data_IF_963530441963
#
_entry.id   IF_963530441963
#
_cell.length_a   1.000
_cell.length_b   1.000
_cell.length_c   1.000
_cell.angle_alpha   90.00
_cell.angle_beta   90.00
_cell.angle_gamma   90.00
#
_symmetry.space_group_name_H-M   'P 1'
#
loop_
_entity.id
_entity.type
_entity.pdbx_description
1 polymer ?
#
# COMPACT_ATOMS: atom_id res chain seq x y z
N UNK A 1 -0.29 -4.91 17.51
CA UNK A 1 -1.27 -4.47 15.71
C UNK A 1 -0.01 -3.45 15.42
N UNK A 2 0.64 -3.56 14.47
CA UNK A 2 0.88 -2.01 13.98
C UNK A 2 -0.55 -1.51 13.34
N UNK A 3 -0.75 0.31 13.83
CA UNK A 3 -1.34 1.21 13.54
C UNK A 3 -1.31 1.15 11.73
N UNK A 4 -2.60 1.58 11.20
CA UNK A 4 -2.32 2.19 10.18
C UNK A 4 -1.68 3.62 9.60
N UNK A 5 -0.98 3.96 9.08
CA UNK A 5 -0.04 5.24 8.96
C UNK A 5 -1.44 6.36 7.90
N UNK A 6 -2.09 5.74 7.18
CA UNK A 6 -3.02 6.40 6.29
C UNK A 6 -4.76 5.99 6.91
N UNK A 7 -5.19 7.19 6.44
CA UNK A 7 -6.90 7.10 6.26
C UNK A 7 -7.40 7.63 5.08
N UNK A 8 -8.81 6.86 5.12
CA UNK A 8 -10.02 7.33 3.75
C UNK A 8 -9.76 8.76 3.95
N UNK A 9 -9.96 8.96 2.33
CA UNK A 9 -9.32 10.61 1.79
C UNK A 9 -8.39 11.08 2.04
N UNK A 10 -7.15 10.22 2.61
CA UNK A 10 -5.57 10.82 2.31
C UNK A 10 -5.39 10.90 0.55
N UNK A 11 -4.34 11.82 0.50
CA UNK A 11 -3.88 11.70 -0.56
C UNK A 11 -2.29 10.88 -0.46
N UNK A 12 -1.89 10.00 -1.12
CA UNK A 12 -0.82 9.08 -1.12
C UNK A 12 0.02 8.71 -2.54
N UNK A 13 1.39 8.69 -2.51
CA UNK A 13 1.78 8.52 -3.54
C UNK A 13 2.52 6.94 -3.16
N UNK A 14 2.25 6.13 -4.39
CA UNK A 14 3.04 4.93 -4.78
C UNK A 14 4.48 5.08 -5.16
N UNK A 15 5.32 4.59 -4.17
CA UNK A 15 6.27 4.74 -4.33
C UNK A 15 7.10 3.66 -5.30
N UNK A 16 7.78 4.36 -6.17
CA UNK A 16 9.25 3.81 -6.99
C UNK A 16 10.29 3.79 -6.11
N UNK A 17 10.52 2.21 -5.85
CA UNK A 17 11.86 2.07 -4.96
C UNK A 17 12.81 2.50 -5.87
N UNK A 18 14.10 2.61 -5.28
CA UNK A 18 15.50 2.80 -5.91
C UNK A 18 15.85 1.57 -5.61
N UNK A 19 17.34 1.62 -7.04
CA UNK A 19 17.57 0.03 -7.66
C UNK A 19 18.06 -0.71 -6.16
N UNK A 20 18.49 -0.53 -4.91
CA UNK A 20 18.76 -1.15 -4.28
C UNK A 20 17.84 -1.32 -3.14
N UNK A 21 16.25 -0.56 -3.18
CA UNK A 21 15.54 -0.41 -1.93
C UNK A 21 14.43 -1.61 -2.07
N UNK A 22 14.52 -2.51 -0.84
CA UNK A 22 13.56 -3.49 -0.61
C UNK A 22 12.76 -3.22 0.15
N UNK A 23 11.19 -3.06 -0.55
CA UNK A 23 10.04 -2.24 0.14
C UNK A 23 9.46 -3.75 0.86
N UNK A 24 8.10 -3.78 0.55
CA UNK A 24 6.96 -5.00 1.10
C UNK A 24 7.38 -6.27 0.09
N UNK A 25 7.01 -7.68 0.20
CA UNK A 25 7.18 -8.66 -0.56
C UNK A 25 6.14 -8.31 -1.95
N UNK A 26 5.17 -7.35 -1.83
CA UNK A 26 4.58 -7.43 -3.07
C UNK A 26 4.36 -6.13 -3.78
N UNK A 27 4.97 -5.92 -4.32
CA UNK A 27 4.91 -5.03 -5.45
C UNK A 27 3.99 -4.48 -6.12
N UNK A 28 3.47 -3.30 -6.11
CA UNK A 28 2.28 -2.60 -7.32
C UNK A 28 2.73 -2.66 -8.81
N UNK A 29 2.11 -2.91 -9.14
CA UNK A 29 2.10 -2.81 -11.06
C UNK A 29 3.19 -1.46 -11.20
N UNK A 30 4.05 -1.83 -12.40
CA UNK A 30 4.88 -0.40 -12.79
C UNK A 30 3.70 0.64 -13.11
N UNK A 31 2.71 0.60 -13.51
CA UNK A 31 1.77 1.21 -14.56
C UNK A 31 2.07 2.13 -13.34
N UNK A 32 1.17 2.26 -12.19
CA UNK A 32 0.72 3.22 -10.99
C UNK A 32 2.12 3.00 -10.21
N UNK A 33 3.47 3.36 -10.00
CA UNK A 33 4.12 3.41 -9.31
C UNK A 33 4.95 5.27 -9.48
N UNK A 34 4.80 6.09 -8.93
CA UNK A 34 5.02 6.98 -8.96
C UNK A 34 3.61 8.00 -9.14
N UNK A 35 2.66 7.48 -9.01
CA UNK A 35 1.19 8.26 -9.37
C UNK A 35 0.70 8.44 -7.77
N UNK A 36 0.27 9.73 -7.77
CA UNK A 36 -0.44 10.15 -6.64
C UNK A 36 -2.24 9.33 -6.68
N UNK A 37 -2.58 8.93 -5.66
CA UNK A 37 -4.00 8.03 -5.44
C UNK A 37 -4.71 8.60 -4.08
N UNK A 38 -5.84 8.53 -4.03
CA UNK A 38 -6.69 8.82 -2.85
C UNK A 38 -6.67 7.38 -1.92
N UNK A 39 -6.37 7.45 -0.52
CA UNK A 39 -6.80 6.44 0.35
C UNK A 39 -8.84 6.34 0.19
N UNK A 40 -8.90 4.96 -0.14
CA UNK A 40 -10.41 4.77 -0.31
C UNK A 40 -10.88 3.98 0.70
N UNK A 41 -10.18 2.96 1.13
CA UNK A 41 -10.32 2.07 2.73
C UNK A 41 -9.05 1.67 2.95
N UNK A 42 -9.08 1.64 4.33
CA UNK A 42 -8.01 1.21 5.34
C UNK A 42 -8.44 0.00 5.80
N UNK A 43 -7.51 -0.75 5.98
CA UNK A 43 -7.58 -2.00 6.73
C UNK A 43 -5.97 -2.52 7.28
N UNK A 44 -6.37 -3.81 7.17
CA UNK A 44 -5.76 -4.97 8.30
C UNK A 44 -5.65 -6.05 7.15
N UNK A 45 -4.71 -6.67 6.93
CA UNK A 45 -4.41 -8.08 6.18
C UNK A 45 -3.85 -9.13 6.73
N UNK A 46 -3.81 -10.29 6.31
CA UNK A 46 -3.22 -11.09 6.61
C UNK A 46 -1.46 -11.33 5.99
N UNK A 47 -0.49 -10.98 6.41
CA UNK A 47 0.45 -10.93 5.92
C UNK A 47 1.17 -12.27 5.32
N UNK A 48 1.38 -12.56 4.09
CA UNK A 48 1.80 -13.69 3.30
C UNK A 48 2.99 -14.49 3.89
N UNK A 49 3.79 -13.59 4.64
CA UNK A 49 5.54 -13.79 5.25
C UNK A 49 5.37 -14.30 7.03
N UNK A 50 4.35 -14.52 7.41
CA UNK A 50 4.06 -14.92 8.88
C UNK A 50 4.28 -17.09 8.55
N UNK A 51 4.77 -17.55 8.47
CA UNK A 51 5.18 -18.69 9.52
C UNK A 51 3.98 -18.98 10.40
N UNK A 52 4.04 -18.00 10.97
CA UNK A 52 3.36 -18.20 12.48
C UNK A 52 1.50 -17.53 12.53
N UNK A 53 1.27 -17.51 11.56
CA UNK A 53 -0.46 -17.15 11.37
C UNK A 53 -0.66 -15.72 11.60
N UNK A 54 -0.04 -15.20 12.76
CA UNK A 54 -0.53 -13.79 13.41
C UNK A 54 -0.54 -12.30 13.02
N UNK A 55 0.28 -11.92 11.79
CA UNK A 55 1.15 -10.84 11.35
C UNK A 55 -0.10 -10.20 10.37
N UNK A 56 -0.90 -9.79 11.64
CA UNK A 56 -1.78 -8.47 10.67
C UNK A 56 -0.73 -7.48 9.91
N UNK A 57 -1.10 -6.76 8.96
CA UNK A 57 -0.45 -5.38 8.61
C UNK A 57 -0.87 -5.03 7.69
N UNK A 58 -1.37 -3.09 7.56
CA UNK A 58 -2.24 -2.46 7.51
C UNK A 58 -1.90 -2.43 5.71
N UNK A 59 -2.84 -2.17 5.44
CA UNK A 59 -3.07 -2.09 3.24
C UNK A 59 -4.26 -1.67 3.46
N UNK A 60 -4.52 -0.64 1.89
CA UNK A 60 -5.04 0.31 1.75
C UNK A 60 -5.93 -0.27 0.38
N UNK A 61 -6.80 -0.13 0.26
CA UNK A 61 -8.10 -0.10 -1.00
C UNK A 61 -7.50 1.65 -1.74
N UNK A 62 -6.07 2.06 -3.08
CA UNK A 62 -5.84 3.06 -3.20
C UNK A 62 -7.04 3.50 -4.27
N UNK A 63 -7.31 4.80 -4.65
CA UNK A 63 -8.00 4.72 -6.32
C UNK A 63 -7.45 5.91 -7.16
N UNK A 64 -6.76 5.92 -8.30
CA UNK A 64 -6.24 6.26 -8.96
C UNK A 64 -7.28 6.96 -9.91
N UNK A 65 -7.50 7.83 -10.91
CA UNK A 65 -8.25 8.23 -11.46
C UNK A 65 -8.37 7.95 -13.15
N UNK A 66 -9.62 7.14 -13.48
CA UNK A 66 -10.06 6.20 -14.15
C UNK A 66 -9.71 4.88 -13.83
N UNK A 67 -9.28 4.28 -12.67
CA UNK A 67 -8.82 2.95 -11.87
C UNK A 67 -9.80 2.33 -11.37
N UNK A 68 -10.20 1.16 -10.96
CA UNK A 68 -10.78 0.31 -10.15
C UNK A 68 -9.57 0.67 -9.02
N UNK A 69 -10.39 0.65 -7.59
CA UNK A 69 -9.80 0.35 -6.36
C UNK A 69 -8.39 -0.74 -6.34
N UNK A 70 -7.22 -0.36 -6.08
CA UNK A 70 -6.24 -1.37 -6.02
C UNK A 70 -5.49 -1.38 -4.48
N UNK A 71 -6.03 -2.92 -4.31
CA UNK A 71 -5.45 -3.45 -2.77
C UNK A 71 -3.29 -3.14 -2.58
N UNK A 72 -3.19 -2.14 -2.07
CA UNK A 72 -1.68 -2.13 -1.77
C UNK A 72 -1.58 -2.10 -0.46
N UNK A 73 -0.01 -2.81 -0.29
CA UNK A 73 0.89 -2.62 1.30
C UNK A 73 1.05 -1.45 1.77
N UNK A 74 1.04 -0.81 2.88
CA UNK A 74 1.39 0.36 3.53
C UNK A 74 3.01 1.06 3.16
N UNK A 75 3.88 -0.11 3.32
CA UNK A 75 5.36 -0.12 2.66
C UNK A 75 5.31 0.99 1.40
N UNK A 76 4.18 0.56 0.41
CA UNK A 76 4.74 1.09 -1.10
C UNK A 76 3.62 2.13 -0.94
N UNK A 77 3.36 2.74 0.23
CA UNK A 77 2.76 4.10 0.01
C UNK A 77 3.72 5.54 0.64
N UNK A 78 3.63 6.66 0.06
CA UNK A 78 4.14 7.57 0.99
C UNK A 78 3.04 9.06 1.24
N UNK A 79 3.33 9.82 2.05
CA UNK A 79 2.60 10.61 1.65
C UNK A 79 2.90 11.88 0.61
N UNK A 80 1.75 12.56 -0.12
CA UNK A 80 2.14 12.69 -1.94
C UNK A 80 2.33 13.89 -1.46
#
# INVERSE_FOLDING_TARGET
MKKPKFHPMDLVRVRTPGQHEKLGSRPPGTLIMGKTATVEIAGLINGASSADGDSMTPAYYIRLENQPPILIDEEWLEPA
#
